data_IF_590829703760
#
_entry.id   IF_590829703760
#
_cell.length_a   1.000
_cell.length_b   1.000
_cell.length_c   1.000
_cell.angle_alpha   90.00
_cell.angle_beta   90.00
_cell.angle_gamma   90.00
#
_symmetry.space_group_name_H-M   'P 1'
#
loop_
_entity.id
_entity.type
_entity.pdbx_description
1 polymer ?
#
# COMPACT_ATOMS: atom_id res chain seq x y z
N UNK A 1 12.35 -26.23 -17.91
CA UNK A 1 13.16 -25.20 -17.06
C UNK A 1 11.90 -24.26 -16.19
N UNK A 2 12.34 -24.67 -15.08
CA UNK A 2 11.50 -23.94 -13.83
C UNK A 2 11.41 -22.10 -14.21
N UNK A 3 10.47 -21.46 -14.66
CA UNK A 3 10.89 -20.06 -14.95
C UNK A 3 10.96 -19.78 -13.63
N UNK A 4 12.13 -18.70 -13.06
CA UNK A 4 11.63 -17.88 -11.85
C UNK A 4 10.53 -16.71 -11.84
N UNK A 5 9.78 -17.19 -11.07
CA UNK A 5 8.84 -15.92 -10.54
C UNK A 5 9.10 -14.68 -10.64
N UNK A 6 8.74 -13.69 -11.48
CA UNK A 6 9.28 -12.54 -10.72
C UNK A 6 8.26 -11.36 -10.40
N UNK A 7 7.56 -10.67 -8.99
CA UNK A 7 7.14 -10.33 -8.96
C UNK A 7 7.19 -8.51 -8.66
N UNK A 8 6.44 -7.71 -8.94
CA UNK A 8 7.10 -6.66 -8.29
C UNK A 8 5.67 -5.94 -7.14
N UNK A 9 6.20 -5.36 -6.15
CA UNK A 9 5.05 -4.59 -5.26
C UNK A 9 5.47 -3.55 -4.84
N UNK A 10 4.50 -2.67 -5.33
CA UNK A 10 3.84 -1.44 -5.07
C UNK A 10 3.48 -1.37 -3.82
N UNK A 11 4.95 -0.07 -2.71
CA UNK A 11 4.69 -0.14 -1.61
C UNK A 11 4.36 1.42 -1.11
N UNK A 12 3.31 1.58 0.07
CA UNK A 12 3.17 2.67 0.58
C UNK A 12 2.62 2.75 1.67
N UNK A 13 3.18 4.06 2.60
CA UNK A 13 2.49 3.91 4.21
C UNK A 13 1.45 4.63 4.62
N UNK A 14 1.38 4.35 5.39
CA UNK A 14 0.01 5.14 6.52
C UNK A 14 0.82 5.08 8.26
N UNK A 15 -0.52 5.76 8.81
CA UNK A 15 -0.59 6.21 10.15
C UNK A 15 0.06 7.48 10.53
N UNK A 16 -0.11 7.75 11.61
CA UNK A 16 0.79 8.62 12.32
C UNK A 16 1.49 8.57 13.67
N UNK A 17 2.06 9.31 13.28
CA UNK A 17 3.06 9.93 15.47
C UNK A 17 1.94 9.96 16.38
N UNK A 18 0.65 10.97 15.79
CA UNK A 18 0.03 11.31 16.47
C UNK A 18 -1.00 10.14 17.43
N UNK A 19 -1.57 9.28 16.89
CA UNK A 19 -2.08 7.94 16.88
C UNK A 19 -1.55 6.66 17.31
N UNK A 20 0.00 6.69 16.92
CA UNK A 20 0.94 5.67 17.23
C UNK A 20 0.95 4.47 16.94
N UNK A 21 0.12 4.78 15.75
CA UNK A 21 -0.10 3.18 14.08
C UNK A 21 1.09 4.10 13.05
N UNK A 22 2.28 2.88 13.05
CA UNK A 22 3.10 2.44 11.56
C UNK A 22 2.31 1.63 10.80
N UNK A 23 2.00 1.86 9.80
CA UNK A 23 1.24 0.85 8.67
C UNK A 23 1.93 0.93 7.20
N UNK A 24 2.51 -0.28 6.87
CA UNK A 24 3.13 -0.27 5.43
C UNK A 24 2.23 -1.42 4.68
N UNK A 25 1.37 -0.93 3.64
CA UNK A 25 0.81 -1.86 3.08
C UNK A 25 1.37 -1.91 1.46
N UNK A 26 1.13 -3.03 0.45
CA UNK A 26 1.41 -3.14 -0.71
C UNK A 26 0.22 -4.06 -1.68
N UNK A 27 0.22 -3.90 -3.01
CA UNK A 27 0.01 -4.11 -4.20
C UNK A 27 1.31 -5.11 -4.87
N UNK A 28 0.87 -6.55 -4.48
CA UNK A 28 1.83 -7.34 -5.36
C UNK A 28 1.42 -8.18 -6.56
N UNK A 29 2.04 -8.29 -7.62
CA UNK A 29 1.32 -8.47 -9.25
C UNK A 29 2.57 -9.80 -9.61
N UNK A 30 2.81 -10.60 -10.16
CA UNK A 30 4.01 -11.29 -11.02
C UNK A 30 3.86 -9.82 -12.23
N UNK A 31 5.21 -10.23 -12.56
CA UNK A 31 5.45 -9.12 -13.62
C UNK A 31 4.40 -9.41 -15.17
N UNK A 32 3.99 -11.24 -15.18
CA UNK A 32 3.63 -11.37 -16.82
C UNK A 32 2.23 -10.63 -17.12
N UNK A 33 1.47 -10.55 -15.24
CA UNK A 33 0.44 -10.15 -15.45
C UNK A 33 -0.03 -8.57 -14.95
N UNK A 34 1.32 -7.85 -15.03
CA UNK A 34 1.08 -6.37 -15.01
C UNK A 34 0.72 -5.91 -15.52
N UNK A 35 0.92 -6.14 -16.99
CA UNK A 35 -0.29 -5.65 -17.95
C UNK A 35 -1.70 -5.59 -17.55
N UNK A 36 -2.40 -6.90 -17.00
CA UNK A 36 -3.73 -7.05 -16.82
C UNK A 36 -4.05 -6.27 -15.42
N UNK A 37 -3.54 -6.56 -14.62
CA UNK A 37 -3.61 -5.69 -12.76
C UNK A 37 -3.73 -4.18 -13.61
N UNK A 38 -2.81 -3.54 -14.31
CA UNK A 38 -2.83 -2.35 -14.51
C UNK A 38 -4.17 -1.98 -15.28
N UNK A 39 -4.59 -2.73 -16.39
CA UNK A 39 -5.53 -2.28 -17.62
C UNK A 39 -6.77 -2.25 -16.50
N UNK A 40 -6.94 -3.30 -15.44
CA UNK A 40 -8.30 -3.27 -14.46
C UNK A 40 -8.45 -1.39 -13.82
N UNK A 41 -7.15 -1.45 -13.15
CA UNK A 41 -7.30 -0.05 -12.26
C UNK A 41 -7.62 1.11 -13.50
N UNK A 42 -7.03 1.02 -14.64
CA UNK A 42 -7.61 2.30 -16.22
C UNK A 42 -8.58 2.31 -16.12
N UNK A 43 -9.71 0.43 -16.44
CA UNK A 43 -10.58 0.82 -16.96
C UNK A 43 -11.91 1.29 -15.57
N UNK A 44 -11.36 1.24 -14.37
CA UNK A 44 -11.75 2.17 -13.56
C UNK A 44 -11.88 3.43 -13.35
N UNK A 45 -10.52 3.71 -13.92
CA UNK A 45 -10.01 5.25 -13.97
C UNK A 45 -11.29 5.95 -15.17
N UNK A 46 -11.74 5.18 -16.25
CA UNK A 46 -12.51 5.56 -17.25
C UNK A 46 -14.03 5.65 -16.73
N UNK A 47 -14.70 4.89 -15.66
CA UNK A 47 -15.62 4.55 -15.50
C UNK A 47 -15.72 6.15 -14.60
N UNK A 48 -15.01 6.13 -13.62
CA UNK A 48 -15.00 6.95 -12.82
C UNK A 48 -15.30 8.49 -13.40
N UNK A 49 -14.40 8.60 -14.66
CA UNK A 49 -14.63 9.98 -15.47
C UNK A 49 -16.33 9.42 -15.99
N UNK A 50 -16.82 9.04 -16.78
CA UNK A 50 -18.14 8.61 -17.13
C UNK A 50 -19.34 8.80 -16.31
N UNK A 51 -19.48 8.47 -15.07
CA UNK A 51 -20.23 8.37 -13.78
C UNK A 51 -19.77 9.56 -12.88
N UNK A 52 -18.99 10.06 -12.53
CA UNK A 52 -18.43 10.78 -11.30
C UNK A 52 -17.39 11.74 -12.17
N UNK A 53 -17.20 12.31 -13.54
CA UNK A 53 -16.63 13.23 -13.88
C UNK A 53 -15.34 13.32 -13.58
N UNK A 54 -14.54 12.64 -13.17
CA UNK A 54 -13.45 12.82 -12.41
C UNK A 54 -12.15 12.12 -13.39
N UNK A 55 -11.55 13.34 -13.53
CA UNK A 55 -10.59 13.23 -14.32
C UNK A 55 -9.45 11.79 -14.40
N UNK A 56 -9.38 10.92 -15.78
CA UNK A 56 -8.37 10.01 -15.35
C UNK A 56 -6.85 10.62 -14.67
N UNK A 57 -6.49 11.62 -15.23
CA UNK A 57 -5.05 12.50 -14.67
C UNK A 57 -5.33 13.43 -13.58
N UNK A 58 -6.70 12.79 -12.85
CA UNK A 58 -6.72 13.76 -11.66
C UNK A 58 -5.97 12.65 -10.50
N UNK A 59 -5.18 12.39 -9.45
CA UNK A 59 -4.35 11.98 -8.86
C UNK A 59 -5.40 11.41 -7.23
N UNK A 60 -5.28 10.23 -7.31
CA UNK A 60 -6.60 9.42 -5.85
C UNK A 60 -5.49 8.98 -5.30
N UNK A 61 -5.14 10.25 -4.57
CA UNK A 61 -4.55 10.35 -3.09
C UNK A 61 -5.63 10.12 -1.78
N UNK A 62 -5.57 8.67 -1.42
CA UNK A 62 -6.86 7.82 -0.58
C UNK A 62 -7.10 9.02 0.70
N UNK A 63 -5.93 9.78 0.98
CA UNK A 63 -6.06 10.54 2.24
C UNK A 63 -7.10 11.96 2.22
N UNK A 64 -6.39 12.56 1.01
CA UNK A 64 -6.81 13.29 0.48
C UNK A 64 -8.28 13.22 0.08
N UNK A 65 -8.02 12.58 -0.81
CA UNK A 65 -10.05 11.91 -1.79
C UNK A 65 -10.75 11.98 -0.42
N UNK A 66 -10.56 11.10 -0.22
CA UNK A 66 -11.64 10.62 1.42
C UNK A 66 -12.04 11.47 2.38
N UNK A 67 -11.30 12.38 2.89
CA UNK A 67 -11.54 13.36 3.72
C UNK A 67 -12.43 14.19 2.92
N UNK A 68 -12.30 14.58 1.80
CA UNK A 68 -13.04 15.77 1.29
C UNK A 68 -12.30 17.16 0.59
N UNK A 69 -10.65 16.58 0.07
CA UNK A 69 -9.83 17.66 0.49
C UNK A 69 -10.07 17.66 -1.59
N UNK A 70 -9.50 18.52 -2.09
CA UNK A 70 -9.64 19.20 -3.59
C UNK A 70 -10.90 18.77 -4.30
N UNK A 71 -10.65 18.84 -5.61
CA UNK A 71 -11.93 19.06 -6.49
C UNK A 71 -11.70 18.18 -7.49
N UNK A 72 -11.56 16.68 -7.18
CA UNK A 72 -11.75 15.53 -8.40
C UNK A 72 -12.70 15.63 -9.35
N UNK A 73 -13.78 16.04 -9.50
CA UNK A 73 -14.60 16.36 -10.54
C UNK A 73 -14.72 17.64 -11.23
N UNK A 74 -14.99 17.27 -12.23
CA UNK A 74 -15.82 18.57 -13.09
C UNK A 74 -16.83 19.12 -12.56
N UNK A 75 -17.50 18.12 -12.19
CA UNK A 75 -18.86 18.55 -11.19
C UNK A 75 -18.73 19.18 -10.09
N UNK A 76 -18.95 20.45 -9.91
CA UNK A 76 -19.18 21.30 -8.38
C UNK A 76 -20.02 20.78 -7.50
N UNK A 77 -21.14 20.28 -7.79
CA UNK A 77 -21.90 19.47 -6.56
C UNK A 77 -21.46 18.45 -6.45
N UNK A 78 -20.93 17.56 -7.23
CA UNK A 78 -19.46 15.76 -6.30
C UNK A 78 -19.10 16.52 -5.62
N UNK A 79 -18.03 17.26 -5.87
CA UNK A 79 -17.02 17.87 -5.22
C UNK A 79 -17.47 17.88 -3.71
N UNK A 80 -18.45 18.52 -3.47
CA UNK A 80 -19.15 18.47 -1.65
C UNK A 80 -19.71 17.73 -1.61
N UNK A 81 -19.90 16.53 -1.80
CA UNK A 81 -20.08 15.05 -1.16
C UNK A 81 -19.00 14.07 -0.52
N UNK A 82 -19.30 14.23 0.88
CA UNK A 82 -17.88 13.40 0.99
C UNK A 82 -18.69 11.58 0.81
N UNK A 83 -19.97 11.58 0.93
CA UNK A 83 -20.80 9.97 0.96
C UNK A 83 -20.06 9.51 -0.53
N UNK A 84 -20.42 10.25 -1.53
CA UNK A 84 -19.90 9.99 -3.20
C UNK A 84 -18.66 9.59 -3.19
N UNK A 85 -17.38 10.30 -2.19
CA UNK A 85 -16.04 10.07 -1.98
C UNK A 85 -15.77 8.87 -1.89
N UNK A 86 -17.01 8.39 -0.29
CA UNK A 86 -16.70 7.15 0.31
C UNK A 86 -17.01 6.13 -1.05
N UNK A 87 -17.98 6.09 -1.68
CA UNK A 87 -18.40 5.43 -2.72
C UNK A 87 -17.81 4.80 -3.44
N UNK A 88 -16.94 6.24 -4.15
CA UNK A 88 -15.78 5.77 -5.32
C UNK A 88 -14.47 5.29 -4.75
N UNK A 89 -14.28 5.50 -2.86
CA UNK A 89 -13.22 5.01 -2.72
C UNK A 89 -13.36 3.33 -2.64
N UNK A 90 -14.50 2.84 -2.11
CA UNK A 90 -15.27 1.46 -1.77
C UNK A 90 -15.21 0.81 -3.31
N UNK A 91 -15.12 1.59 -4.41
CA UNK A 91 -15.36 0.72 -5.58
C UNK A 91 -13.89 0.69 -6.28
N UNK A 92 -12.76 1.82 -5.84
CA UNK A 92 -11.36 1.60 -6.05
C UNK A 92 -10.74 0.52 -5.20
N UNK A 93 -10.91 0.18 -4.10
CA UNK A 93 -10.75 -1.19 -2.95
C UNK A 93 -11.37 -2.29 -3.46
N UNK A 94 -12.90 -2.61 -3.83
CA UNK A 94 -13.28 -3.59 -4.67
C UNK A 94 -12.68 -3.40 -6.10
N UNK A 95 -12.12 -2.82 -6.99
CA UNK A 95 -11.80 -3.28 -8.08
C UNK A 95 -10.36 -3.85 -7.94
N UNK A 96 -9.65 -3.41 -6.54
CA UNK A 96 -8.15 -4.48 -6.52
C UNK A 96 -8.64 -5.67 -6.05
N UNK A 97 -9.50 -5.72 -4.93
CA UNK A 97 -10.36 -6.97 -4.14
C UNK A 97 -10.58 -7.60 -5.10
N UNK A 98 -11.04 -7.90 -5.99
CA UNK A 98 -11.90 -8.47 -7.19
C UNK A 98 -10.79 -9.20 -8.49
N UNK A 99 -9.51 -8.12 -8.21
CA UNK A 99 -8.65 -8.39 -9.60
C UNK A 99 -7.65 -9.60 -9.13
N UNK A 100 -8.20 -10.80 -9.72
CA UNK A 100 -6.88 -11.54 -9.40
C UNK A 100 -5.42 -11.74 -10.26
N UNK A 101 -4.97 -10.79 -10.76
CA UNK A 101 -4.30 -10.76 -11.19
C UNK A 101 -3.19 -10.05 -9.64
N UNK A 102 -3.88 -9.04 -8.81
CA UNK A 102 -3.70 -8.01 -7.53
C UNK A 102 -3.38 -9.20 -6.91
N UNK A 103 -2.82 -8.65 -5.31
CA UNK A 103 -2.55 -8.79 -4.46
C UNK A 103 -2.29 -8.00 -3.38
N UNK A 104 -2.79 -8.39 -2.10
CA UNK A 104 -2.27 -7.28 -1.04
C UNK A 104 -1.62 -7.85 0.07
N UNK A 105 -0.60 -6.68 0.85
CA UNK A 105 -0.48 -7.26 2.01
C UNK A 105 -0.71 -5.81 2.71
N UNK A 106 -0.37 -6.02 4.00
CA UNK A 106 -0.41 -5.08 5.47
C UNK A 106 0.77 -5.76 6.10
N UNK A 107 1.69 -4.63 7.00
CA UNK A 107 2.34 -5.21 8.18
C UNK A 107 2.32 -3.57 8.98
N UNK A 108 2.24 -3.93 10.13
CA UNK A 108 2.14 -2.64 10.77
C UNK A 108 2.42 -2.87 12.29
N UNK A 109 2.43 -1.49 13.18
CA UNK A 109 2.93 -1.26 14.77
C UNK A 109 1.37 -0.58 15.38
N UNK A 110 1.83 -0.53 16.51
CA UNK A 110 1.58 0.67 17.16
C UNK A 110 2.40 0.92 18.51
N UNK A 111 2.70 2.18 18.46
CA UNK A 111 3.75 2.89 19.56
C UNK A 111 3.40 3.43 20.12
N UNK A 112 4.16 3.90 21.42
CA UNK A 112 3.41 5.27 22.28
C UNK A 112 4.40 6.55 22.00
N UNK A 113 5.63 6.13 21.31
CA UNK A 113 6.75 7.10 20.60
C UNK A 113 6.50 7.89 19.58
N UNK A 114 7.56 8.68 19.62
CA UNK A 114 6.49 10.11 18.75
C UNK A 114 8.43 11.08 18.65
N UNK A 115 8.07 11.82 17.31
CA UNK A 115 9.45 12.63 16.76
C UNK A 115 10.15 11.55 15.90
N UNK A 116 11.78 11.59 16.23
CA UNK A 116 12.83 10.81 16.27
C UNK A 116 12.39 9.71 16.10
N UNK A 117 12.46 9.17 17.53
CA UNK A 117 11.61 8.01 18.34
C UNK A 117 10.40 7.00 17.19
N UNK A 118 9.70 7.96 16.67
CA UNK A 118 8.11 6.88 15.99
C UNK A 118 9.01 7.27 14.38
N UNK A 119 10.08 7.55 13.90
CA UNK A 119 10.44 7.85 12.52
C UNK A 119 11.55 6.04 12.54
N UNK A 120 12.41 6.05 14.15
CA UNK A 120 12.59 4.59 14.41
C UNK A 120 12.01 3.34 13.98
N UNK A 121 11.20 4.01 14.50
CA UNK A 121 9.85 2.73 14.24
C UNK A 121 9.40 2.05 12.72
N UNK A 122 9.08 3.19 12.04
CA UNK A 122 8.99 3.51 10.91
C UNK A 122 10.04 2.62 9.91
N UNK A 123 10.90 2.67 10.30
CA UNK A 123 12.02 2.60 9.86
C UNK A 123 11.96 0.60 10.10
N UNK A 124 12.06 0.32 11.35
CA UNK A 124 12.02 -0.77 11.61
C UNK A 124 11.08 -1.55 11.30
N UNK A 125 9.75 -1.26 10.84
CA UNK A 125 8.54 -1.62 9.91
C UNK A 125 8.89 -1.79 8.81
N UNK A 126 9.48 -0.78 7.91
CA UNK A 126 9.79 -1.08 6.70
C UNK A 126 10.68 -1.99 7.13
N UNK A 127 11.95 -2.39 7.19
CA UNK A 127 13.09 -3.44 7.63
C UNK A 127 11.86 -4.59 7.63
N UNK A 128 11.23 -5.06 8.67
CA UNK A 128 10.36 -6.06 8.61
C UNK A 128 9.74 -6.54 7.88
N UNK A 129 9.10 -5.71 6.83
CA UNK A 129 8.28 -5.89 5.57
C UNK A 129 8.93 -6.37 4.90
N UNK A 130 10.65 -5.82 4.61
CA UNK A 130 11.29 -5.89 3.72
C UNK A 130 11.74 -7.69 3.78
N UNK A 131 12.19 -8.02 5.55
CA UNK A 131 12.38 -9.16 5.22
C UNK A 131 11.50 -10.49 5.49
N UNK A 132 10.07 -9.75 5.38
CA UNK A 132 8.85 -10.63 4.88
C UNK A 132 8.59 -11.57 3.90
N UNK A 133 8.71 -9.93 3.19
CA UNK A 133 8.86 -10.57 1.52
C UNK A 133 10.04 -11.25 0.70
N UNK A 134 10.91 -10.92 1.65
CA UNK A 134 12.34 -11.96 0.73
C UNK A 134 12.13 -12.79 1.25
N UNK A 135 12.00 -13.60 2.67
CA UNK A 135 11.26 -14.66 2.94
C UNK A 135 10.01 -15.46 1.99
N UNK A 136 8.96 -14.79 1.39
CA UNK A 136 8.46 -15.39 0.57
C UNK A 136 8.83 -15.70 -0.12
N UNK A 137 9.33 -15.00 -0.71
CA UNK A 137 10.30 -14.98 -2.19
C UNK A 137 11.03 -15.82 -2.59
N UNK A 138 11.97 -16.51 -1.18
CA UNK A 138 12.91 -17.41 -1.25
C UNK A 138 11.54 -19.05 -1.13
N UNK A 139 10.97 -18.41 -0.48
CA UNK A 139 9.90 -20.18 -0.46
C UNK A 139 9.38 -20.56 -1.45
N UNK A 140 9.50 -19.51 -2.54
CA UNK A 140 8.85 -19.80 -3.95
C UNK A 140 9.64 -19.90 -5.06
N UNK A 141 11.49 -19.83 -4.71
CA UNK A 141 12.49 -19.47 -5.17
C UNK A 141 12.23 -18.02 -6.69
N UNK A 142 11.28 -17.34 -6.17
CA UNK A 142 11.03 -16.18 -6.70
C UNK A 142 12.07 -15.04 -6.58
N UNK A 143 11.51 -13.66 -7.46
CA UNK A 143 12.37 -12.31 -7.50
C UNK A 143 11.41 -11.58 -7.34
N UNK A 144 12.02 -10.22 -6.34
CA UNK A 144 10.92 -9.45 -6.51
C UNK A 144 12.02 -7.80 -6.50
N UNK A 145 11.07 -6.85 -6.62
CA UNK A 145 11.60 -5.49 -6.87
C UNK A 145 10.04 -4.61 -6.07
N UNK A 146 10.56 -4.16 -5.33
CA UNK A 146 9.69 -3.12 -4.33
C UNK A 146 9.90 -1.39 -5.12
N UNK A 147 8.74 -0.97 -5.43
CA UNK A 147 8.73 0.36 -5.88
C UNK A 147 8.21 0.79 -4.43
N UNK A 148 8.36 1.65 -4.38
CA UNK A 148 8.33 2.86 -3.03
C UNK A 148 7.38 4.25 -3.16
N UNK A 149 6.61 4.48 -2.31
CA UNK A 149 6.10 6.28 -2.18
C UNK A 149 7.47 6.82 -1.32
N UNK A 150 7.56 7.98 -2.16
CA UNK A 150 8.37 8.84 -1.69
C UNK A 150 9.53 9.57 -2.82
N UNK A 151 10.71 10.00 -2.21
CA UNK A 151 11.78 11.06 -2.84
C UNK A 151 12.93 10.24 -3.15
N UNK A 152 13.37 9.29 -1.46
CA UNK A 152 14.43 8.55 -1.61
C UNK A 152 15.32 9.47 -0.67
N UNK A 153 14.58 10.07 -0.22
CA UNK A 153 15.63 11.17 1.11
C UNK A 153 15.98 10.28 2.11
N UNK A 154 15.13 9.75 2.62
CA UNK A 154 15.22 8.70 3.46
C UNK A 154 15.97 7.41 3.51
N UNK A 155 17.56 7.69 4.00
CA UNK A 155 18.09 6.42 3.58
C UNK A 155 18.21 5.03 4.38
N UNK A 156 17.28 4.91 5.58
CA UNK A 156 16.54 3.92 6.16
C UNK A 156 15.77 2.82 5.08
N UNK A 157 15.36 3.53 3.78
CA UNK A 157 14.91 2.57 2.88
C UNK A 157 15.69 1.77 2.09
N UNK A 158 17.36 2.11 2.05
CA UNK A 158 18.14 1.52 1.58
C UNK A 158 18.45 0.90 2.34
N UNK A 159 18.42 0.84 3.49
CA UNK A 159 19.90 0.36 4.64
C UNK A 159 19.07 -0.87 4.86
N UNK A 160 17.88 -1.15 4.58
CA UNK A 160 16.94 -2.38 4.83
C UNK A 160 16.83 -3.15 3.47
N UNK A 161 17.42 -3.04 2.64
CA UNK A 161 17.06 -3.77 1.14
C UNK A 161 18.98 -4.32 1.52
N UNK A 162 20.10 -3.05 2.32
CA UNK A 162 21.49 -4.12 1.81
C UNK A 162 21.49 -4.18 3.02
N UNK A 163 20.84 -4.45 4.39
CA UNK A 163 21.10 -5.17 5.41
C UNK A 163 20.98 -6.91 4.84
N UNK A 164 20.07 -7.42 4.12
CA UNK A 164 19.95 -8.71 3.15
C UNK A 164 20.81 -9.02 3.06
N UNK A 165 21.18 -10.49 3.30
CA UNK A 165 22.03 -11.18 2.98
C UNK A 165 22.37 -11.46 1.21
N UNK A 166 23.53 -11.01 0.60
CA UNK A 166 23.69 -10.63 -0.35
C UNK A 166 23.53 -12.15 -1.42
N UNK A 167 24.32 -13.13 -0.83
CA UNK A 167 23.89 -14.80 -1.38
C UNK A 167 22.77 -15.43 -1.34
N UNK A 168 21.53 -15.12 -0.43
CA UNK A 168 20.38 -15.88 -0.12
C UNK A 168 19.46 -14.39 -0.51
N UNK A 169 19.53 -13.42 -0.57
CA UNK A 169 18.16 -12.27 -0.97
C UNK A 169 17.95 -12.71 -2.35
N UNK A 170 16.29 -12.29 -2.44
CA UNK A 170 15.41 -12.56 -3.18
C UNK A 170 14.93 -11.37 -3.53
N UNK A 171 14.62 -10.26 -2.93
CA UNK A 171 14.49 -9.07 -3.23
C UNK A 171 15.65 -8.26 -4.42
N UNK A 172 15.59 -7.84 -5.29
CA UNK A 172 16.54 -7.50 -5.88
C UNK A 172 16.39 -5.69 -5.94
N UNK A 173 18.20 -5.28 -5.63
CA UNK A 173 17.98 -3.82 -5.69
C UNK A 173 17.81 -3.38 -4.14
N UNK A 174 18.28 -1.65 -4.25
CA UNK A 174 17.96 -0.98 -3.42
C UNK A 174 16.36 -0.77 -4.31
N UNK A 175 15.68 0.08 -3.25
CA UNK A 175 13.94 0.28 -3.54
C UNK A 175 13.91 1.49 -4.89
N UNK A 176 12.83 1.38 -5.55
CA UNK A 176 12.55 2.26 -6.89
C UNK A 176 11.72 3.41 -6.43
N UNK A 177 12.21 4.41 -5.99
CA UNK A 177 11.03 5.40 -5.63
C UNK A 177 10.17 6.11 -6.87
N UNK A 178 9.07 6.12 -6.60
CA UNK A 178 8.02 6.72 -7.59
C UNK A 178 6.76 7.80 -6.65
N UNK A 179 6.67 8.58 -7.24
CA UNK A 179 5.65 9.84 -6.59
C UNK A 179 4.24 8.82 -6.66
N UNK A 180 3.42 9.09 -6.00
CA UNK A 180 2.39 8.43 -6.31
C UNK A 180 1.15 9.55 -7.43
N UNK A 181 1.65 10.59 -7.61
CA UNK A 181 0.88 11.52 -8.96
C UNK A 181 1.32 10.76 -10.28
N UNK A 182 2.50 10.20 -10.11
CA UNK A 182 2.65 9.79 -11.42
C UNK A 182 2.67 7.98 -11.83
N UNK A 183 2.18 7.34 -10.57
CA UNK A 183 2.30 6.39 -10.88
C UNK A 183 1.05 5.62 -10.27
N UNK A 184 0.14 4.77 -10.86
CA UNK A 184 -1.45 4.47 -10.74
C UNK A 184 -1.08 3.26 -9.80
N UNK A 185 0.07 2.45 -9.57
CA UNK A 185 0.16 1.65 -8.94
C UNK A 185 0.27 2.28 -7.39
N UNK A 186 1.48 3.16 -7.47
CA UNK A 186 1.14 3.72 -6.10
C UNK A 186 -0.11 4.17 -5.44
N UNK A 187 -0.78 4.77 -6.35
CA UNK A 187 -2.55 5.33 -6.11
C UNK A 187 -3.39 4.38 -5.53
N UNK A 188 -3.07 2.71 -5.64
CA UNK A 188 -3.44 1.78 -5.51
C UNK A 188 -3.09 1.27 -4.09
N UNK A 189 -1.60 1.49 -4.11
CA UNK A 189 -1.06 1.30 -2.48
C UNK A 189 -1.41 1.92 -1.10
N UNK A 190 -1.70 3.39 -1.70
CA UNK A 190 -2.13 4.49 -1.00
C UNK A 190 -3.71 4.23 -0.04
N UNK A 191 -4.05 3.29 -1.49
CA UNK A 191 -5.89 3.01 -0.97
C UNK A 191 -5.76 1.92 -0.28
N UNK A 192 -4.97 0.74 -0.28
CA UNK A 192 -4.64 -0.20 0.35
C UNK A 192 -4.02 0.11 2.09
N UNK A 193 -3.14 1.22 1.88
CA UNK A 193 -2.33 1.68 3.13
C UNK A 193 -3.85 1.85 4.26
N UNK A 194 -4.14 3.17 3.70
CA UNK A 194 -5.48 4.09 3.70
C UNK A 194 -6.44 3.03 4.57
N UNK A 195 -6.85 2.37 3.82
CA UNK A 195 -7.99 1.48 4.45
C UNK A 195 -7.38 0.73 5.44
N UNK A 196 -6.45 -0.03 5.30
CA UNK A 196 -5.73 -0.84 6.54
C UNK A 196 -5.41 -0.38 7.63
N UNK A 197 -5.38 1.44 7.82
CA UNK A 197 -4.92 2.25 8.67
C UNK A 197 -6.55 2.73 9.07
N UNK A 198 -7.38 2.74 8.60
CA UNK A 198 -8.61 3.09 9.18
C UNK A 198 -9.34 1.76 9.93
N UNK A 199 -9.02 0.52 9.46
CA UNK A 199 -9.72 -0.68 10.31
C UNK A 199 -8.25 -0.71 11.26
N UNK A 200 -7.40 -0.22 11.61
CA UNK A 200 -6.86 -0.26 13.11
C UNK A 200 -7.56 0.64 14.11
N UNK A 201 -7.19 1.73 13.68
CA UNK A 201 -7.29 3.11 14.34
C UNK A 201 -9.02 3.18 14.53
N UNK A 202 -9.69 3.09 13.85
CA UNK A 202 -11.02 2.65 14.55
C UNK A 202 -11.69 4.01 14.79
N UNK A 203 -11.42 5.62 14.36
CA UNK A 203 -11.79 6.74 15.16
C UNK A 203 -13.57 6.55 14.47
N UNK A 204 -14.40 7.53 14.95
CA UNK A 204 -15.48 7.25 15.53
C UNK A 204 -16.39 8.31 14.03
N UNK A 205 -15.31 8.44 14.11
CA UNK A 205 -16.01 9.59 12.49
C UNK A 205 -15.47 9.24 11.57
N UNK A 206 -14.38 8.38 11.33
CA UNK A 206 -14.54 7.07 10.18
C UNK A 206 -15.05 5.62 10.50
N UNK A 207 -16.41 5.47 11.10
CA UNK A 207 -17.02 4.19 10.97
C UNK A 207 -17.21 3.91 9.78
N UNK A 208 -17.59 4.40 8.99
CA UNK A 208 -18.11 4.21 7.55
C UNK A 208 -16.95 3.52 6.79
N UNK A 209 -15.58 3.33 7.32
CA UNK A 209 -14.33 2.92 6.26
C UNK A 209 -13.75 1.87 7.25
N UNK A 210 -14.42 1.46 8.88
CA UNK A 210 -13.59 0.57 9.32
C UNK A 210 -13.96 -0.60 8.81
N UNK A 211 -14.68 -1.24 7.66
CA UNK A 211 -15.05 -2.87 8.12
C UNK A 211 -14.28 -2.63 6.37
N UNK A 212 -13.90 -1.69 5.79
CA UNK A 212 -13.33 -2.04 4.53
C UNK A 212 -12.27 -2.92 3.99
N UNK A 213 -11.23 -3.01 4.65
CA UNK A 213 -10.33 -3.55 4.31
C UNK A 213 -11.52 -5.46 4.80
N UNK A 214 -11.93 -5.46 5.51
CA UNK A 214 -12.13 -6.83 5.56
C UNK A 214 -13.15 -6.95 4.43
N UNK A 215 -14.36 -6.14 3.78
CA UNK A 215 -15.09 -6.28 2.96
C UNK A 215 -14.11 -6.83 1.84
N UNK A 216 -12.98 -5.86 1.73
CA UNK A 216 -13.00 -5.92 0.12
C UNK A 216 -11.53 -5.73 0.07
N UNK A 217 -10.41 -6.12 0.62
CA UNK A 217 -8.69 -6.37 0.62
C UNK A 217 -8.67 -8.17 1.18
N UNK A 218 -9.31 -8.36 2.46
CA UNK A 218 -8.88 -9.41 3.05
C UNK A 218 -9.06 -10.51 1.86
N UNK A 219 -9.89 -10.97 1.31
CA UNK A 219 -9.99 -12.22 0.34
C UNK A 219 -8.86 -12.27 -0.72
N UNK A 220 -8.01 -11.18 -0.87
CA UNK A 220 -6.84 -11.20 -2.03
C UNK A 220 -5.45 -10.99 -0.65
N UNK A 221 -5.57 -10.65 0.60
CA UNK A 221 -4.38 -10.31 1.27
C UNK A 221 -3.89 -11.65 1.31
N UNK A 222 -2.23 -11.23 1.52
CA UNK A 222 -1.36 -12.83 0.91
C UNK A 222 -0.72 -12.81 2.55
N UNK A 223 -1.39 -12.61 3.66
CA UNK A 223 -1.51 -12.52 5.08
C UNK A 223 -2.40 -13.44 5.61
N UNK A 224 -3.45 -13.09 5.44
CA UNK A 224 -4.74 -13.47 5.73
C UNK A 224 -5.19 -13.00 6.32
N UNK A 225 -4.71 -11.60 6.75
CA UNK A 225 -5.64 -10.85 7.64
C UNK A 225 -4.09 -9.77 8.01
N UNK A 226 -4.53 -8.66 8.96
CA UNK A 226 -3.09 -7.31 8.89
C UNK A 226 -1.92 -8.07 9.82
N UNK A 227 -0.83 -8.13 9.16
CA UNK A 227 0.48 -8.78 10.24
C UNK A 227 0.64 -7.85 11.22
N UNK A 228 1.25 -8.24 12.36
CA UNK A 228 1.68 -7.24 13.35
C UNK A 228 3.03 -7.81 13.19
N UNK A 229 4.07 -6.60 12.71
CA UNK A 229 5.33 -6.65 13.03
C UNK A 229 5.76 -6.92 14.33
N UNK A 230 6.02 -8.36 14.40
CA UNK A 230 6.71 -8.81 15.51
C UNK A 230 7.93 -8.33 15.20
N UNK A 231 8.58 -7.39 15.89
CA UNK A 231 10.16 -7.36 16.34
C UNK A 231 10.26 -7.07 17.58
N UNK A 232 9.77 -8.19 18.55
CA UNK A 232 10.94 -8.24 19.74
C UNK A 232 12.38 -9.26 19.50
N UNK A 233 13.29 -8.26 18.62
CA UNK A 233 14.40 -8.97 18.13
C UNK A 233 15.25 -9.00 18.91
N UNK A 234 16.19 -10.47 19.57
CA UNK A 234 16.85 -10.83 20.36
C UNK A 234 18.35 -9.20 20.73
N UNK A 235 18.22 -9.15 22.38
CA UNK A 235 19.21 -8.29 22.35
C UNK A 235 20.37 -9.04 21.68
N UNK A 236 21.17 -8.08 20.80
CA UNK A 236 22.65 -8.98 20.38
C UNK A 236 23.43 -8.40 21.55
N UNK A 237 24.36 -10.03 22.37
CA UNK A 237 25.14 -9.72 23.04
C UNK A 237 26.26 -9.63 22.03
#
# INVERSE_FOLDING_TARGET
MSTTEVRLFYVDDSGAAATGWVVYSWIECRVDDWRAGLRKWLDLRKQLYAEHHIPPAYELHATKFVNGRGNPSTNTAWNRSKHLRGEVAELALSTIGECGELQVGTVYRHTETRGTAYARQQAEVYRAMVDHLDRRLAATNGLGLLLVDGDGTDPAYQAAHRDLKLATRHVIEDPLFQPAHRSQWIQMADFAAYCAYQSLLRIPAKNFSWDWYEAHLRPCDVNGAHCKSETGGPKRS
#
